data_IF_442905481083
#
_entry.id   IF_442905481083
#
_cell.length_a   1.000
_cell.length_b   1.000
_cell.length_c   1.000
_cell.angle_alpha   90.00
_cell.angle_beta   90.00
_cell.angle_gamma   90.00
#
_symmetry.space_group_name_H-M   'P 1'
#
loop_
_entity.id
_entity.type
_entity.pdbx_description
1 polymer ?
#
# COMPACT_ATOMS: atom_id res chain seq x y z
N UNK A 1 5.98 14.00 -0.37
CA UNK A 1 6.39 13.63 1.11
C UNK A 1 5.07 13.08 1.60
N UNK A 2 5.06 11.81 1.93
CA UNK A 2 3.56 11.28 3.00
C UNK A 2 3.51 12.11 3.69
N UNK A 3 2.28 12.89 4.60
CA UNK A 3 2.27 13.29 5.32
C UNK A 3 1.59 12.22 6.35
N UNK A 4 2.08 11.39 7.51
CA UNK A 4 1.42 10.43 8.14
C UNK A 4 0.70 10.78 9.77
N UNK A 5 -0.78 10.59 9.72
CA UNK A 5 -0.99 10.28 10.45
C UNK A 5 -0.80 9.48 12.05
N UNK A 6 -0.48 9.94 12.67
CA UNK A 6 0.47 9.40 14.09
C UNK A 6 -0.60 8.21 14.60
N UNK A 7 -1.77 7.97 14.71
CA UNK A 7 -2.98 6.82 14.67
C UNK A 7 -3.22 6.23 13.78
N UNK A 8 -2.89 6.45 12.62
CA UNK A 8 -3.10 5.28 11.82
C UNK A 8 -1.60 4.97 11.78
N UNK A 9 -0.47 5.24 12.08
CA UNK A 9 0.86 4.33 11.90
C UNK A 9 0.81 3.46 13.08
N UNK A 10 -0.01 4.12 14.30
CA UNK A 10 -0.17 3.25 15.65
C UNK A 10 -0.88 2.27 15.55
N UNK A 11 -2.01 2.25 14.58
CA UNK A 11 -3.28 1.42 14.83
C UNK A 11 -4.08 1.82 15.62
N UNK A 12 -4.21 2.86 16.56
CA UNK A 12 -5.61 3.35 17.21
C UNK A 12 -6.94 3.47 16.63
N UNK A 13 -7.62 3.00 17.79
CA UNK A 13 -8.91 3.20 17.21
C UNK A 13 -9.42 4.42 18.00
N UNK A 14 -11.17 4.82 17.51
CA UNK A 14 -11.65 5.20 17.66
C UNK A 14 -11.65 5.89 19.92
N UNK A 15 -11.22 7.40 20.49
CA UNK A 15 -11.54 7.81 21.59
C UNK A 15 -12.94 8.06 22.16
N UNK A 16 -13.54 7.40 22.10
CA UNK A 16 -14.76 7.43 22.67
C UNK A 16 -15.08 8.18 24.06
N UNK A 17 -14.04 7.88 24.76
CA UNK A 17 -14.08 8.04 26.36
C UNK A 17 -13.54 9.95 26.29
N UNK A 18 -12.60 10.35 25.05
CA UNK A 18 -11.45 11.64 24.60
C UNK A 18 -13.30 12.55 24.40
N UNK A 19 -14.57 11.69 23.86
CA UNK A 19 -15.07 12.54 23.20
C UNK A 19 -16.16 12.99 24.35
N UNK A 20 -16.91 11.92 25.30
CA UNK A 20 -17.65 12.17 26.65
C UNK A 20 -16.92 12.89 27.45
N UNK A 21 -15.50 12.94 27.44
CA UNK A 21 -15.19 14.19 28.79
C UNK A 21 -14.75 15.75 28.16
N UNK A 22 -14.84 15.55 26.77
CA UNK A 22 -14.76 16.53 25.99
C UNK A 22 -15.79 17.64 25.33
N UNK A 23 -17.13 16.85 25.25
CA UNK A 23 -17.91 17.24 24.48
C UNK A 23 -17.92 17.58 22.83
N UNK A 24 -16.56 17.20 22.60
CA UNK A 24 -15.82 17.69 21.01
C UNK A 24 -15.55 16.29 20.31
N UNK A 25 -16.43 16.13 19.34
CA UNK A 25 -16.39 15.23 18.15
C UNK A 25 -14.94 15.14 17.64
N UNK A 26 -14.11 16.21 17.32
CA UNK A 26 -12.73 15.90 17.03
C UNK A 26 -11.90 15.37 17.87
N UNK A 27 -12.21 14.97 18.91
CA UNK A 27 -11.13 14.50 20.04
C UNK A 27 -11.28 12.80 19.73
N UNK A 28 -12.54 12.23 19.31
CA UNK A 28 -12.54 11.18 18.75
C UNK A 28 -11.61 10.31 18.33
N UNK A 29 -10.50 10.62 17.35
CA UNK A 29 -9.05 10.76 16.40
C UNK A 29 -8.02 11.46 17.48
N UNK A 30 -8.05 11.78 18.95
CA UNK A 30 -6.48 12.87 19.35
C UNK A 30 -6.65 11.86 21.26
N UNK A 31 -6.71 10.96 21.03
CA UNK A 31 -6.11 9.94 21.79
C UNK A 31 -4.97 10.53 22.92
N UNK A 32 -5.01 10.79 23.74
CA UNK A 32 -3.58 10.60 24.58
C UNK A 32 -2.79 9.44 24.65
N UNK A 33 -2.20 9.32 24.11
CA UNK A 33 -1.79 7.41 24.45
C UNK A 33 -0.30 7.36 25.31
N UNK A 34 -0.47 6.67 26.02
CA UNK A 34 0.74 5.92 27.12
C UNK A 34 1.98 5.49 26.21
N UNK A 35 2.87 5.95 26.17
CA UNK A 35 4.26 5.19 25.45
C UNK A 35 4.30 3.98 26.16
N UNK A 36 4.31 3.47 27.45
CA UNK A 36 4.66 2.29 28.14
C UNK A 36 3.36 1.20 27.36
N UNK A 37 2.38 1.58 27.31
CA UNK A 37 1.12 0.57 26.80
C UNK A 37 1.56 0.17 25.58
N UNK A 38 1.64 1.49 24.59
CA UNK A 38 2.03 1.65 23.30
C UNK A 38 2.87 0.05 22.66
N UNK A 39 3.71 0.84 23.77
CA UNK A 39 5.17 -0.54 23.21
C UNK A 39 5.08 -2.14 23.89
N UNK A 40 4.29 -1.93 24.58
CA UNK A 40 3.30 -3.50 25.20
C UNK A 40 2.69 -3.52 24.24
N UNK A 41 1.78 -3.35 22.93
CA UNK A 41 0.67 -3.72 22.46
C UNK A 41 1.33 -3.74 21.36
N UNK A 42 2.80 -2.88 20.53
CA UNK A 42 3.05 -3.11 19.57
C UNK A 42 4.59 -4.49 19.59
N UNK A 43 4.58 -4.44 20.56
CA UNK A 43 5.50 -5.81 21.01
C UNK A 43 4.65 -7.44 21.43
N UNK A 44 3.36 -6.88 21.59
CA UNK A 44 2.16 -7.98 21.47
C UNK A 44 1.86 -8.69 19.71
N UNK A 45 2.75 -10.13 19.69
CA UNK A 45 2.43 -10.96 18.41
C UNK A 45 0.59 -10.82 18.11
N UNK A 46 0.50 -10.55 17.01
CA UNK A 46 -0.66 -10.55 16.51
C UNK A 46 -1.93 -9.40 17.65
N UNK A 47 -1.78 -8.38 17.71
CA UNK A 47 -2.19 -7.69 18.57
C UNK A 47 -2.39 -6.56 16.80
N UNK A 48 -3.56 -5.91 16.77
CA UNK A 48 -3.85 -4.57 15.87
C UNK A 48 -2.80 -3.77 15.77
N UNK A 49 -1.89 -3.38 16.89
CA UNK A 49 -0.81 -2.14 17.12
C UNK A 49 0.03 -2.56 16.17
N UNK A 50 0.60 -3.95 16.31
CA UNK A 50 1.76 -4.99 15.64
C UNK A 50 1.65 -5.12 15.11
N UNK A 51 0.33 -6.01 13.99
CA UNK A 51 -0.13 -5.59 12.90
C UNK A 51 0.16 -4.52 12.05
N UNK A 52 -0.57 -3.47 12.28
CA UNK A 52 -0.29 -1.98 11.44
C UNK A 52 1.14 -1.18 11.64
N UNK A 53 1.57 -1.23 12.42
CA UNK A 53 2.78 -0.39 13.08
C UNK A 53 4.20 -1.10 11.93
N UNK A 54 4.15 -2.54 12.10
CA UNK A 54 4.78 -3.38 11.40
C UNK A 54 4.29 -3.35 9.94
N UNK A 55 3.21 -3.44 9.62
CA UNK A 55 2.43 -3.62 8.45
C UNK A 55 2.72 -1.97 7.13
N UNK A 56 3.36 -0.97 7.88
CA UNK A 56 3.15 0.18 7.46
C UNK A 56 4.68 1.20 7.70
N UNK A 57 5.26 0.45 8.86
CA UNK A 57 6.96 0.64 8.27
C UNK A 57 7.31 -0.31 7.27
N UNK A 58 7.30 -1.62 7.15
CA UNK A 58 7.84 -2.14 5.85
C UNK A 58 7.42 -1.48 4.93
N UNK A 59 5.92 -0.98 4.93
CA UNK A 59 5.52 -0.44 3.28
C UNK A 59 6.36 0.84 3.04
N UNK A 60 6.76 1.21 4.03
CA UNK A 60 7.82 2.88 4.09
C UNK A 60 8.99 2.41 3.61
N UNK A 61 9.36 1.33 4.57
CA UNK A 61 10.65 1.33 3.62
C UNK A 61 10.78 0.65 2.50
N UNK A 62 10.08 -0.16 1.77
CA UNK A 62 10.02 -0.37 0.34
C UNK A 62 9.64 0.91 -0.56
N UNK A 63 8.83 2.01 -0.25
CA UNK A 63 8.75 3.07 -0.68
C UNK A 63 9.95 3.73 -0.80
N UNK A 64 10.88 3.55 0.29
CA UNK A 64 12.10 4.65 -0.39
C UNK A 64 12.95 3.69 -1.14
N UNK A 65 12.72 2.26 -1.74
CA UNK A 65 14.00 1.96 -2.72
C UNK A 65 13.10 1.69 -4.02
N UNK A 66 12.06 1.92 -3.82
CA UNK A 66 11.30 2.64 -5.66
C UNK A 66 11.26 3.88 -5.99
N UNK A 67 12.00 3.53 -7.29
CA UNK A 67 12.47 5.57 -7.41
C UNK A 67 11.70 6.10 -8.44
N UNK A 68 10.53 5.10 -9.07
CA UNK A 68 9.22 5.46 -9.42
C UNK A 68 7.99 5.95 -8.75
N UNK A 69 8.16 5.98 -7.10
CA UNK A 69 7.54 6.63 -6.33
C UNK A 69 8.02 8.36 -6.40
N UNK A 70 8.99 8.84 -6.41
CA UNK A 70 9.53 10.34 -6.46
C UNK A 70 8.65 11.01 -6.55
N UNK A 71 8.21 11.74 -6.02
CA UNK A 71 7.19 13.28 -6.08
C UNK A 71 7.12 13.57 -7.46
N UNK A 72 8.22 13.95 -8.03
CA UNK A 72 8.20 14.25 -9.51
C UNK A 72 8.20 13.42 -10.77
N UNK A 73 7.84 12.15 -10.38
CA UNK A 73 8.01 10.97 -11.04
C UNK A 73 6.57 11.30 -11.95
N UNK A 74 6.53 11.01 -13.11
CA UNK A 74 5.50 11.12 -13.89
C UNK A 74 4.09 9.71 -13.69
N UNK A 75 2.87 9.90 -13.84
CA UNK A 75 1.55 9.80 -13.09
C UNK A 75 0.31 9.20 -14.37
N UNK A 76 0.12 7.86 -14.78
CA UNK A 76 -0.61 7.77 -15.59
C UNK A 76 -2.03 6.99 -14.93
N UNK A 77 -3.17 7.43 -15.09
CA UNK A 77 -4.68 6.45 -14.91
C UNK A 77 -4.76 4.85 -15.40
N UNK A 78 -4.70 3.95 -14.99
CA UNK A 78 -4.94 3.21 -15.59
C UNK A 78 -6.43 2.59 -15.77
N UNK A 79 -7.16 2.47 -16.25
CA UNK A 79 -8.54 1.41 -16.20
C UNK A 79 -8.66 0.41 -16.15
N UNK A 80 -8.51 -0.58 -15.40
CA UNK A 80 -8.52 -1.93 -15.68
C UNK A 80 -9.57 -2.75 -14.88
N UNK A 81 -10.09 -2.11 -14.30
CA UNK A 81 -11.75 -2.73 -13.54
C UNK A 81 -11.90 -1.91 -12.97
N UNK A 82 -13.29 -1.63 -12.77
CA UNK A 82 -14.09 -0.48 -11.67
C UNK A 82 -13.90 -0.28 -10.11
N UNK A 83 -13.38 -1.63 -9.53
CA UNK A 83 -13.48 -1.78 -8.53
C UNK A 83 -11.69 -1.55 -8.14
N UNK A 84 -10.67 -1.39 -9.34
CA UNK A 84 -9.42 -1.49 -9.16
C UNK A 84 -9.23 -0.03 -9.33
N UNK A 85 -8.14 0.61 -8.14
CA UNK A 85 -7.59 2.12 -8.44
C UNK A 85 -6.27 1.61 -8.89
N UNK A 86 -5.83 1.67 -10.28
CA UNK A 86 -4.15 1.82 -10.48
C UNK A 86 -4.05 2.94 -11.18
N UNK A 87 -2.78 3.21 -11.00
CA UNK A 87 -1.34 3.80 -11.73
C UNK A 87 -0.12 3.31 -12.24
N UNK A 88 -0.03 4.10 -13.32
CA UNK A 88 1.36 3.73 -13.86
C UNK A 88 2.26 5.28 -13.39
N UNK A 89 3.55 4.42 -12.84
CA UNK A 89 4.75 5.63 -12.52
C UNK A 89 5.86 5.41 -13.27
N UNK A 90 6.34 6.33 -14.35
CA UNK A 90 7.63 6.16 -14.72
C UNK A 90 7.94 7.78 -14.43
N UNK A 91 9.65 7.23 -13.69
CA UNK A 91 10.79 8.36 -13.23
C UNK A 91 11.72 8.29 -14.53
N UNK A 92 11.42 9.10 -15.40
CA UNK A 92 12.48 9.69 -16.27
C UNK A 92 13.64 9.36 -16.07
N UNK A 93 14.01 10.08 -14.95
CA UNK A 93 15.79 10.34 -14.38
C UNK A 93 16.19 8.73 -14.40
N UNK A 94 15.45 8.05 -14.08
CA UNK A 94 16.31 6.88 -13.55
C UNK A 94 15.76 5.56 -14.49
N UNK A 95 14.66 5.74 -15.33
CA UNK A 95 13.91 5.32 -16.22
C UNK A 95 13.00 4.25 -15.51
N UNK A 96 12.92 4.32 -14.02
CA UNK A 96 12.04 3.58 -13.72
C UNK A 96 10.66 3.28 -13.76
N UNK A 97 10.14 2.27 -13.96
CA UNK A 97 8.47 2.07 -14.48
C UNK A 97 7.99 0.94 -13.17
N UNK A 98 7.01 1.58 -12.35
CA UNK A 98 5.96 1.08 -11.88
C UNK A 98 4.39 0.87 -11.95
N UNK A 99 3.71 -0.10 -12.28
CA UNK A 99 2.44 -0.25 -12.44
C UNK A 99 2.24 -0.32 -10.53
N UNK A 100 1.42 0.02 -9.84
CA UNK A 100 0.10 0.18 -8.80
C UNK A 100 -1.08 -0.45 -8.62
N UNK A 101 -1.36 -1.34 -8.33
CA UNK A 101 -2.68 -1.84 -8.50
C UNK A 101 -3.13 -1.74 -7.10
N UNK A 102 -4.30 -1.45 -6.72
CA UNK A 102 -5.59 -1.74 -5.64
C UNK A 102 -6.41 -2.05 -5.74
N UNK A 103 -7.11 -3.39 -4.64
CA UNK A 103 -8.27 -3.78 -4.89
C UNK A 103 -9.16 -2.95 -3.91
N UNK A 104 -10.09 -2.27 -4.55
CA UNK A 104 -10.95 -1.38 -3.44
C UNK A 104 -12.37 -2.30 -3.11
N UNK A 105 -12.28 -3.13 -3.30
CA UNK A 105 -13.79 -4.06 -3.17
C UNK A 105 -13.45 -5.18 -2.15
N UNK A 106 -14.42 -6.13 -1.20
CA UNK A 106 -14.17 -7.23 -0.96
C UNK A 106 -14.00 -8.24 -1.73
N UNK A 107 -13.88 -7.93 -2.91
CA UNK A 107 -14.02 -9.44 -4.00
C UNK A 107 -12.21 -9.86 -4.68
N UNK A 108 -12.48 -10.72 -5.37
CA UNK A 108 -11.38 -10.96 -5.55
C UNK A 108 -11.50 -10.57 -7.49
N UNK A 109 -10.40 -10.24 -7.76
CA UNK A 109 -9.94 -9.58 -9.20
C UNK A 109 -9.15 -10.29 -9.68
N UNK A 110 -9.50 -10.95 -10.89
CA UNK A 110 -8.22 -11.24 -12.40
C UNK A 110 -8.24 -9.70 -13.21
N UNK A 111 -6.88 -9.51 -12.98
CA UNK A 111 -6.25 -8.48 -14.24
C UNK A 111 -5.37 -9.61 -15.52
N UNK A 112 -5.95 -9.10 -17.02
CA UNK A 112 -5.01 -9.74 -17.74
C UNK A 112 -3.69 -9.31 -17.59
N UNK A 113 -2.55 -10.17 -17.63
CA UNK A 113 -1.10 -9.72 -17.89
C UNK A 113 -0.93 -8.70 -19.13
N UNK A 114 -2.27 -9.01 -19.90
CA UNK A 114 -1.79 -8.25 -21.42
C UNK A 114 -2.49 -6.80 -20.97
N UNK A 115 -3.27 -6.49 -20.21
CA UNK A 115 -3.58 -4.99 -19.90
C UNK A 115 -2.44 -4.33 -19.37
N UNK A 116 -0.94 -4.30 -18.72
CA UNK A 116 -0.22 -4.11 -17.96
C UNK A 116 0.89 -3.89 -19.43
N UNK A 117 1.04 -4.36 -20.77
CA UNK A 117 2.03 -4.39 -21.74
C UNK A 117 2.55 -2.84 -21.78
N UNK A 118 1.41 -2.15 -22.34
CA UNK A 118 1.77 -0.88 -22.68
C UNK A 118 2.24 0.24 -21.50
N UNK A 119 2.77 -0.26 -20.16
CA UNK A 119 3.71 0.37 -19.17
C UNK A 119 4.69 -0.86 -18.68
N UNK A 120 4.72 -1.84 -18.39
CA UNK A 120 5.84 -2.82 -18.54
C UNK A 120 6.31 -3.79 -19.58
N UNK A 121 7.29 -3.35 -19.51
CA UNK A 121 8.34 -4.40 -21.08
C UNK A 121 8.60 -5.55 -20.28
N UNK A 122 8.22 -6.66 -19.73
CA UNK A 122 8.44 -8.00 -19.43
C UNK A 122 7.84 -9.18 -19.95
N UNK A 123 8.26 -10.25 -20.33
CA UNK A 123 7.97 -11.31 -19.62
C UNK A 123 7.70 -11.81 -18.28
N UNK A 124 8.42 -11.24 -17.08
CA UNK A 124 8.17 -11.53 -15.71
C UNK A 124 7.90 -10.03 -15.00
N UNK A 125 6.82 -10.24 -13.83
CA UNK A 125 6.63 -9.18 -13.10
C UNK A 125 6.86 -9.53 -11.54
N UNK A 126 7.86 -8.62 -11.19
CA UNK A 126 7.44 -9.07 -10.33
C UNK A 126 6.81 -7.62 -8.74
N UNK A 127 5.92 -8.39 -8.17
CA UNK A 127 5.47 -7.97 -7.06
C UNK A 127 6.05 -6.93 -5.37
N UNK A 128 6.62 -5.71 -5.95
CA UNK A 128 7.20 -5.44 -4.90
C UNK A 128 6.76 -5.29 -3.13
N UNK A 129 5.44 -5.21 -2.82
CA UNK A 129 4.75 -5.68 -1.78
C UNK A 129 4.32 -6.97 -0.90
N UNK A 130 4.05 -7.90 -2.10
CA UNK A 130 3.90 -9.54 -1.72
C UNK A 130 5.26 -10.11 -1.44
N UNK A 131 6.35 -9.06 -2.36
CA UNK A 131 7.61 -10.15 -3.11
C UNK A 131 7.51 -11.57 -3.39
N UNK A 132 6.18 -11.45 -4.34
CA UNK A 132 5.84 -12.50 -5.57
C UNK A 132 6.24 -12.22 -6.66
N UNK A 133 6.82 -13.01 -7.46
CA UNK A 133 6.98 -13.31 -8.97
C UNK A 133 5.96 -14.06 -10.31
N UNK A 134 5.65 -13.43 -10.85
CA UNK A 134 4.93 -14.05 -11.91
C UNK A 134 5.38 -13.80 -13.32
N UNK A 135 5.13 -15.32 -13.42
CA UNK A 135 6.37 -15.55 -15.34
C UNK A 135 5.50 -15.00 -16.25
N UNK A 136 5.78 -15.37 -17.52
CA UNK A 136 5.69 -15.09 -18.54
C UNK A 136 4.49 -15.74 -18.93
N UNK A 137 4.53 -17.06 -18.89
CA UNK A 137 3.33 -17.24 -18.47
C UNK A 137 2.11 -17.88 -18.28
N UNK A 138 1.93 -16.48 -16.80
CA UNK A 138 0.84 -16.05 -16.10
C UNK A 138 -0.13 -15.46 -17.51
N UNK A 139 -1.15 -15.82 -17.40
CA UNK A 139 -2.27 -15.12 -18.10
C UNK A 139 -2.79 -13.84 -16.91
N UNK A 140 -2.79 -14.05 -16.37
CA UNK A 140 -3.58 -13.00 -14.81
C UNK A 140 -3.06 -13.28 -13.68
N UNK A 141 -3.38 -11.83 -13.47
CA UNK A 141 -3.16 -11.50 -12.36
C UNK A 141 -4.27 -11.46 -11.30
N UNK A 142 -4.01 -12.68 -9.83
CA UNK A 142 -5.37 -12.73 -9.06
C UNK A 142 -4.96 -11.40 -8.10
N UNK A 143 -5.59 -10.84 -7.92
CA UNK A 143 -6.03 -9.53 -6.94
C UNK A 143 -6.91 -10.10 -5.33
N UNK A 144 -6.44 -9.93 -4.33
CA UNK A 144 -7.37 -10.71 -3.52
C UNK A 144 -8.28 -9.52 -2.64
N UNK A 145 -8.91 -9.39 -1.77
CA UNK A 145 -9.71 -8.26 -1.45
C UNK A 145 -9.04 -7.26 -0.61
N UNK A 146 -9.37 -6.13 -1.01
CA UNK A 146 -8.47 -4.63 -0.83
C UNK A 146 -6.65 -5.22 -0.83
N UNK A 147 -6.43 -5.70 -1.59
CA UNK A 147 -4.74 -6.01 -1.86
C UNK A 147 -4.46 -5.01 -2.85
N UNK A 148 -3.09 -4.41 -2.16
CA UNK A 148 -2.41 -3.64 -2.88
C UNK A 148 -1.18 -4.37 -3.54
N UNK A 149 -0.91 -3.97 -4.76
CA UNK A 149 0.13 -4.32 -5.46
C UNK A 149 1.23 -3.57 -6.26
N UNK A 150 2.34 -3.58 -5.97
CA UNK A 150 3.24 -2.62 -6.93
C UNK A 150 4.36 -3.70 -8.06
N UNK A 151 4.09 -2.98 -9.36
CA UNK A 151 4.27 -4.14 -10.34
C UNK A 151 5.47 -4.05 -10.73
N UNK A 152 6.90 -4.31 -11.40
CA UNK A 152 7.79 -3.74 -11.80
C UNK A 152 8.36 -4.87 -12.97
N UNK A 153 8.80 -4.44 -14.30
CA UNK A 153 9.62 -5.47 -14.77
C UNK A 153 11.14 -6.17 -13.92
N UNK A 154 10.47 -7.96 -13.76
CA UNK A 154 11.64 -8.40 -12.88
C UNK A 154 12.55 -8.32 -14.40
N UNK A 155 13.94 -7.66 -14.11
CA UNK A 155 14.66 -7.77 -14.66
C UNK A 155 15.59 -8.46 -14.66
N UNK A 156 16.21 -9.79 -15.58
CA UNK A 156 17.21 -10.95 -16.11
C UNK A 156 18.22 -10.74 -15.21
#
# INVERSE_FOLDING_TARGET
MPGIYIHSLLGSENDQKGVEATGRYRSINREKLSIEQLEQEIQLEGSLREQIFNGLMKRIEKRKSEKALHPNAEQKVLFLDDRLFAIARTYEKTSEKLVAIINTSGENIEVPMTALKDELEAGSLKDTIGEVVYGAEEATLQLDPYQAMWLKDNGT
#
